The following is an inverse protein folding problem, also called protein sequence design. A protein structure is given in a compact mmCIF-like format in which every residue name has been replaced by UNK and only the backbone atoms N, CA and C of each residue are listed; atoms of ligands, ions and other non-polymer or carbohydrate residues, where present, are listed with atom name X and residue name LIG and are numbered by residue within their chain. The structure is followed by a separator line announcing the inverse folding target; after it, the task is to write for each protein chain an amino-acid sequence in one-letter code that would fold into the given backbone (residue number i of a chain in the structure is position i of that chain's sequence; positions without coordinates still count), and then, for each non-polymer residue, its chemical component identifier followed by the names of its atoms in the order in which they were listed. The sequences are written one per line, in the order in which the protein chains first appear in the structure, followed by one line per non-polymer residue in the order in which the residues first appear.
data_IF_177507931621
#
_entry.id   IF_177507931621
#
_cell.length_a   1.000
_cell.length_b   1.000
_cell.length_c   1.000
_cell.angle_alpha   90.00
_cell.angle_beta   90.00
_cell.angle_gamma   90.00
#
_symmetry.space_group_name_H-M   'P 1'
#
loop_
_entity.id
_entity.type
_entity.pdbx_description
1 polymer ?
#
# COMPACT_ATOMS: atom_id res chain seq x y z
N UNK A 1 20.09 -9.14 6.22
CA UNK A 1 19.12 -10.17 5.20
C UNK A 1 17.65 -10.40 5.23
N UNK A 2 17.30 -9.28 4.75
CA UNK A 2 15.43 -9.16 4.30
C UNK A 2 14.62 -10.69 3.72
N UNK A 3 14.32 -11.47 4.36
CA UNK A 3 13.37 -12.52 4.11
C UNK A 3 13.29 -12.51 2.85
N UNK A 4 13.02 -12.72 1.83
CA UNK A 4 11.99 -12.56 0.56
C UNK A 4 10.68 -12.71 0.71
N UNK A 5 10.21 -13.67 1.70
CA UNK A 5 8.86 -13.56 2.41
C UNK A 5 8.46 -12.59 2.54
N UNK A 6 9.27 -11.69 3.75
CA UNK A 6 8.64 -9.97 3.65
C UNK A 6 8.66 -9.64 3.03
N UNK A 7 9.38 -9.26 2.28
CA UNK A 7 8.97 -8.40 0.69
C UNK A 7 7.67 -8.81 0.34
N UNK A 8 7.62 -9.99 -0.32
CA UNK A 8 6.33 -10.51 -0.42
C UNK A 8 4.86 -10.22 0.07
N UNK A 9 5.23 -10.85 1.16
CA UNK A 9 4.19 -10.38 2.29
C UNK A 9 3.92 -8.65 2.52
N UNK A 10 4.62 -7.97 2.37
CA UNK A 10 4.86 -6.12 2.62
C UNK A 10 4.10 -6.33 1.00
N UNK A 11 4.53 -6.72 0.13
CA UNK A 11 4.18 -6.22 -1.66
C UNK A 11 2.41 -6.66 -1.49
N UNK A 12 1.92 -8.23 -1.17
CA UNK A 12 0.66 -8.40 -0.84
C UNK A 12 -0.11 -7.27 -0.16
N UNK A 13 0.25 -7.43 1.04
CA UNK A 13 -0.50 -6.16 1.63
C UNK A 13 -0.94 -4.81 1.24
N UNK A 14 0.27 -4.06 0.38
CA UNK A 14 0.18 -3.01 -0.26
C UNK A 14 -0.79 -3.59 -1.23
N UNK A 15 -0.62 -4.13 -1.87
CA UNK A 15 -1.59 -4.80 -3.37
C UNK A 15 -3.42 -4.38 -2.78
N UNK A 16 -3.46 -5.15 -1.54
CA UNK A 16 -4.88 -5.46 -0.80
C UNK A 16 -5.60 -3.94 -0.74
N UNK A 17 -4.66 -2.85 0.05
CA UNK A 17 -4.45 -1.85 0.31
C UNK A 17 -5.00 -0.85 -1.10
N UNK A 18 -4.69 -0.73 -1.80
CA UNK A 18 -4.77 0.09 -2.72
C UNK A 18 -5.59 -0.36 -3.69
N UNK A 19 -5.96 -2.20 -4.20
CA UNK A 19 -7.44 -2.72 -4.40
C UNK A 19 -8.40 -1.79 -3.50
N UNK A 20 -8.60 -2.03 -1.77
CA UNK A 20 -9.76 -1.39 -1.29
C UNK A 20 -9.82 -0.39 -1.28
N UNK A 21 -8.49 0.72 -2.06
CA UNK A 21 -9.31 2.62 -2.18
C UNK A 21 -9.35 2.32 -3.19
N UNK A 22 -9.31 1.46 -4.48
CA UNK A 22 -9.61 1.64 -6.17
C UNK A 22 -11.60 1.40 -5.96
N UNK A 23 -11.16 0.18 -5.34
CA UNK A 23 -12.86 -0.29 -5.05
C UNK A 23 -14.41 0.65 -4.27
N UNK A 24 -13.36 1.58 -3.31
CA UNK A 24 -14.24 2.33 -2.52
C UNK A 24 -14.25 3.48 -3.56
N UNK A 25 -13.58 4.17 -4.63
CA UNK A 25 -13.02 5.47 -5.39
C UNK A 25 -14.52 4.54 -6.55
N UNK A 26 -14.50 4.01 -7.16
CA UNK A 26 -15.71 3.43 -8.05
C UNK A 26 -17.05 3.25 -7.54
N UNK A 27 -17.10 2.71 -6.32
CA UNK A 27 -18.24 2.60 -5.59
C UNK A 27 -19.22 3.88 -5.34
N UNK A 28 -18.22 4.60 -4.91
CA UNK A 28 -18.23 6.00 -4.26
C UNK A 28 -18.11 7.39 -5.15
N UNK A 29 -18.88 8.62 -4.59
CA UNK A 29 -18.93 9.60 -5.52
C UNK A 29 -18.01 10.14 -4.32
N UNK A 30 -16.64 10.22 -3.85
CA UNK A 30 -15.36 10.77 -3.50
C UNK A 30 -15.73 12.58 -3.53
N UNK A 31 -16.58 12.66 -4.20
CA UNK A 31 -16.72 14.85 -4.16
C UNK A 31 -17.34 15.10 -2.91
N UNK A 32 -18.32 13.71 -2.52
CA UNK A 32 -19.40 13.82 -1.33
C UNK A 32 -18.28 14.31 0.06
N UNK A 33 -18.51 14.89 1.01
CA UNK A 33 -17.39 15.34 1.92
C UNK A 33 -17.60 13.90 2.63
N UNK A 34 -18.46 13.31 3.45
CA UNK A 34 -18.57 12.02 4.16
C UNK A 34 -17.47 10.77 3.33
N UNK A 35 -17.63 10.76 2.03
CA UNK A 35 -17.12 9.91 1.33
C UNK A 35 -16.02 10.33 1.09
N UNK A 36 -15.36 11.57 0.93
CA UNK A 36 -14.22 11.90 0.82
C UNK A 36 -12.82 11.45 2.12
N UNK A 37 -13.80 12.36 3.18
CA UNK A 37 -13.02 11.36 4.64
C UNK A 37 -12.77 10.21 4.62
N UNK A 38 -13.76 9.29 4.21
CA UNK A 38 -13.90 7.70 4.16
C UNK A 38 -12.36 7.28 3.62
N UNK A 39 -12.32 7.95 2.32
CA UNK A 39 -11.77 7.82 1.21
C UNK A 39 -10.14 8.23 1.43
N UNK A 40 -10.09 9.14 2.23
CA UNK A 40 -8.82 10.17 2.78
C UNK A 40 -7.98 9.03 4.08
N UNK A 41 -8.94 8.26 4.49
CA UNK A 41 -8.36 7.42 5.34
C UNK A 41 -7.82 6.08 4.61
N UNK A 42 -8.74 5.78 4.30
CA UNK A 42 -8.73 4.75 2.87
C UNK A 42 -7.01 5.03 2.30
N UNK A 43 -6.60 5.98 1.53
CA UNK A 43 -5.58 6.24 1.31
C UNK A 43 -4.64 6.34 1.69
N UNK A 44 -4.60 6.97 3.63
CA UNK A 44 -3.97 7.09 4.64
C UNK A 44 -3.42 5.55 4.73
N UNK A 45 -3.80 4.49 4.84
CA UNK A 45 -3.77 3.10 5.26
C UNK A 45 -2.70 2.66 3.97
N UNK A 46 -3.17 2.88 2.87
CA UNK A 46 -2.37 2.24 1.68
C UNK A 46 -1.10 3.37 1.49
N UNK A 47 -0.99 4.54 1.56
CA UNK A 47 0.59 5.29 1.86
C UNK A 47 0.90 4.52 2.66
N UNK A 48 0.88 4.36 4.01
CA UNK A 48 1.69 3.88 5.18
C UNK A 48 2.15 2.15 4.53
N UNK A 49 1.16 1.86 4.26
CA UNK A 49 1.52 0.40 3.78
C UNK A 49 2.63 0.03 2.93
N UNK A 50 2.55 1.04 1.76
CA UNK A 50 3.51 1.36 0.68
C UNK A 50 4.79 1.57 1.03
N UNK A 51 4.92 2.81 1.96
CA UNK A 51 6.25 2.90 2.60
C UNK A 51 6.67 1.99 3.43
N UNK A 52 6.00 1.11 4.12
CA UNK A 52 6.73 -0.36 4.30
C UNK A 52 7.26 -1.21 2.91
N UNK A 53 6.66 -1.06 2.58
CA UNK A 53 6.64 -2.51 0.96
C UNK A 53 8.25 -1.95 0.78
N UNK A 54 8.21 -0.04 -0.11
CA UNK A 54 9.33 0.27 -0.47
C UNK A 54 10.37 0.33 0.52
N UNK A 55 10.66 0.37 2.16
CA UNK A 55 11.66 0.11 2.68
C UNK A 55 12.29 -1.33 2.05
N UNK A 56 11.15 -1.94 2.64
CA UNK A 56 12.03 -3.60 2.62
C UNK A 56 12.25 -4.08 1.39
N UNK A 57 11.79 -3.54 0.17
CA UNK A 57 11.96 -3.70 -1.31
C UNK A 57 13.63 -3.24 -1.73
N UNK A 58 13.81 -1.94 -1.34
CA UNK A 58 15.14 -1.48 -1.11
C UNK A 58 16.17 -1.83 -0.12
N UNK A 59 15.61 -2.58 0.70
CA UNK A 59 16.71 -3.52 1.67
C UNK A 59 17.17 -4.65 0.80
N UNK A 60 16.21 -5.33 0.39
CA UNK A 60 16.71 -6.74 -0.45
C UNK A 60 17.45 -6.37 -1.96
N UNK A 61 17.07 -5.07 -2.52
CA UNK A 61 17.90 -4.59 -3.54
C UNK A 61 19.43 -4.42 -2.95
N UNK A 62 19.54 -3.85 -2.01
CA UNK A 62 20.92 -3.09 -1.41
C UNK A 62 21.69 -4.79 -1.26
N UNK A 63 21.00 -5.63 -0.84
CA UNK A 63 21.69 -7.31 -0.54
C UNK A 63 21.81 -7.78 -1.90
N UNK A 64 21.59 -7.73 -2.79
CA UNK A 64 21.84 -8.62 -4.22
C UNK A 64 23.52 -7.73 -4.60
N UNK A 65 24.22 -9.13 -4.69
CA UNK A 65 25.69 -9.10 -5.14
C UNK A 65 25.23 -7.92 -7.28
N UNK A 66 26.11 -7.23 -6.90
CA UNK A 66 26.69 -6.56 -8.38
C UNK A 66 26.30 -7.53 -9.53
#
# INVERSE_FOLDING_TARGET
MTDINDVQAAMRLWHEAHTAVMDFYEAHNVLEPARYEEWMVLRRVEDDVRRQADILIERARSELPA
#
